data_IF_123593867585
#
_entry.id   IF_123593867585
#
_cell.length_a   1.000
_cell.length_b   1.000
_cell.length_c   1.000
_cell.angle_alpha   90.00
_cell.angle_beta   90.00
_cell.angle_gamma   90.00
#
_symmetry.space_group_name_H-M   'P 1'
#
loop_
_entity.id
_entity.type
_entity.pdbx_description
1 polymer ?
#
# COMPACT_ATOMS: atom_id res chain seq x y z
N UNK A 1 0.33 13.46 -10.63
CA UNK A 1 0.56 13.49 -9.84
C UNK A 1 1.84 14.61 -9.61
N UNK A 2 2.25 15.63 -8.46
CA UNK A 2 3.08 16.00 -8.31
C UNK A 2 3.86 16.46 -6.70
N UNK A 3 4.98 15.98 -6.92
CA UNK A 3 5.35 16.13 -5.40
C UNK A 3 6.77 17.10 -5.52
N UNK A 4 7.22 18.20 -4.73
CA UNK A 4 7.93 18.78 -4.26
C UNK A 4 8.85 18.79 -3.35
N UNK A 5 10.49 18.13 -2.97
CA UNK A 5 11.02 18.54 -2.04
C UNK A 5 11.84 19.74 -1.63
N UNK A 6 11.69 20.20 -0.94
CA UNK A 6 12.42 21.57 -0.86
C UNK A 6 13.63 21.50 0.23
N UNK A 7 14.67 21.34 0.02
CA UNK A 7 15.71 21.74 1.32
C UNK A 7 15.99 22.80 1.72
N UNK A 8 16.28 23.43 3.13
CA UNK A 8 17.08 24.20 3.54
C UNK A 8 18.52 24.82 3.44
N UNK A 9 19.15 23.37 3.01
CA UNK A 9 20.54 23.04 2.16
C UNK A 9 20.72 22.22 1.17
N UNK A 10 21.16 22.26 0.25
CA UNK A 10 21.60 20.87 -0.68
C UNK A 10 22.20 20.53 -0.18
N UNK A 11 21.31 19.28 0.05
CA UNK A 11 22.04 17.94 0.05
C UNK A 11 23.27 17.30 -0.53
N UNK A 12 24.16 16.72 0.34
CA UNK A 12 25.81 16.36 0.03
C UNK A 12 25.47 15.80 -1.50
N UNK A 13 24.40 14.25 -0.97
CA UNK A 13 24.20 13.36 -1.55
C UNK A 13 22.69 12.67 -1.00
N UNK A 14 21.55 13.10 -1.86
CA UNK A 14 20.46 11.78 -1.85
C UNK A 14 19.76 11.09 -2.85
N UNK A 15 19.53 10.05 -2.40
CA UNK A 15 19.29 9.27 -3.44
C UNK A 15 17.83 9.24 -3.08
N UNK A 16 17.05 9.09 -4.24
CA UNK A 16 15.25 8.63 -4.29
C UNK A 16 15.31 7.22 -5.10
N UNK A 17 14.11 6.73 -4.31
CA UNK A 17 13.75 5.44 -5.17
C UNK A 17 12.37 5.50 -5.51
N UNK A 18 11.68 5.83 -6.78
CA UNK A 18 10.37 6.15 -7.14
C UNK A 18 9.59 4.75 -7.38
N UNK A 19 8.28 4.73 -7.48
CA UNK A 19 7.77 3.80 -7.78
C UNK A 19 5.98 4.28 -8.29
N UNK A 20 6.60 5.58 -9.59
CA UNK A 20 5.15 6.33 -9.93
C UNK A 20 4.74 5.15 -11.05
N UNK A 21 5.30 4.49 -11.66
CA UNK A 21 4.66 3.70 -13.36
C UNK A 21 3.82 2.94 -12.73
N UNK A 22 2.00 3.17 -13.24
CA UNK A 22 1.72 1.93 -12.84
C UNK A 22 1.80 1.12 -13.64
N UNK A 23 0.95 -0.84 -13.02
CA UNK A 23 0.77 -1.34 -13.92
C UNK A 23 -0.56 -1.71 -14.92
N UNK A 24 -0.11 -2.69 -15.94
CA UNK A 24 -0.85 -3.31 -16.57
C UNK A 24 -1.68 -4.22 -15.57
N UNK A 25 -2.81 -4.65 -15.44
CA UNK A 25 -3.23 -5.91 -14.93
C UNK A 25 -5.23 -5.84 -15.57
N UNK A 26 -5.24 -7.03 -14.85
CA UNK A 26 -7.34 -6.95 -15.64
C UNK A 26 -8.22 -5.94 -15.18
N UNK A 27 -7.83 -4.88 -14.25
CA UNK A 27 -8.54 -3.53 -14.01
C UNK A 27 -8.08 -2.69 -14.49
N UNK A 28 -6.95 -2.91 -14.97
CA UNK A 28 -6.18 -1.43 -15.34
C UNK A 28 -5.53 -1.13 -16.54
N UNK A 29 -5.53 -0.60 -17.54
CA UNK A 29 -5.05 -0.79 -18.93
C UNK A 29 -4.03 0.79 -19.32
N UNK A 30 -2.95 0.84 -19.09
CA UNK A 30 -1.85 2.28 -19.06
C UNK A 30 -1.76 2.54 -20.72
N UNK A 31 -2.70 3.73 -21.22
CA UNK A 31 -2.59 4.08 -22.78
C UNK A 31 -1.32 5.24 -22.87
N UNK A 32 -0.69 5.74 -21.79
CA UNK A 32 0.61 6.34 -21.98
C UNK A 32 0.75 6.64 -20.54
N UNK A 33 1.59 6.66 -20.45
CA UNK A 33 2.36 7.69 -18.93
C UNK A 33 4.02 7.74 -18.76
N UNK A 34 3.82 9.16 -18.36
CA UNK A 34 5.18 9.58 -18.22
C UNK A 34 5.61 9.98 -17.17
N UNK A 35 6.75 9.97 -16.78
CA UNK A 35 7.76 10.39 -15.38
C UNK A 35 8.13 11.87 -15.38
N UNK A 36 8.34 13.31 -15.12
CA UNK A 36 9.30 14.28 -15.72
C UNK A 36 9.74 14.25 -14.13
N UNK A 37 11.24 14.46 -14.39
CA UNK A 37 11.99 14.73 -12.66
C UNK A 37 12.85 16.11 -13.08
N UNK A 38 13.19 16.78 -11.98
CA UNK A 38 13.76 17.97 -12.46
C UNK A 38 14.40 18.71 -10.61
N UNK A 39 15.84 18.73 -10.60
CA UNK A 39 16.96 18.37 -9.71
C UNK A 39 17.50 17.30 -9.48
N UNK A 40 17.45 15.61 -10.27
CA UNK A 40 17.70 15.00 -10.31
C UNK A 40 18.06 14.32 -11.25
N UNK A 41 18.76 13.26 -11.83
CA UNK A 41 19.10 11.85 -12.80
C UNK A 41 19.01 10.77 -12.25
N UNK A 42 18.32 9.88 -13.30
CA UNK A 42 17.65 8.33 -13.35
C UNK A 42 19.38 7.97 -13.35
N UNK A 43 19.52 7.28 -12.21
CA UNK A 43 20.87 6.39 -12.51
C UNK A 43 20.57 4.86 -13.08
N UNK A 44 19.11 4.24 -12.07
CA UNK A 44 18.95 2.96 -12.69
C UNK A 44 17.43 2.89 -12.78
N UNK A 45 16.93 2.21 -13.75
CA UNK A 45 15.62 1.73 -14.38
C UNK A 45 15.37 0.38 -14.32
N UNK A 46 14.97 -0.18 -13.51
CA UNK A 46 14.89 -1.68 -13.08
C UNK A 46 13.35 -2.07 -12.72
N UNK A 47 13.37 -2.81 -12.10
CA UNK A 47 11.42 -3.48 -11.41
C UNK A 47 11.91 -4.26 -10.32
N UNK A 48 11.36 -4.56 -9.26
CA UNK A 48 11.27 -5.13 -7.79
C UNK A 48 10.70 -6.27 -7.81
N UNK A 49 10.44 -7.18 -7.51
CA UNK A 49 10.21 -8.20 -7.11
C UNK A 49 8.67 -8.45 -6.91
N UNK A 50 8.20 -7.27 -7.20
CA UNK A 50 6.39 -7.27 -6.99
C UNK A 50 5.97 -6.75 -8.51
N UNK A 51 7.12 -6.54 -9.73
CA UNK A 51 7.37 -6.15 -10.93
C UNK A 51 6.64 -4.89 -10.72
N UNK A 52 7.28 -4.05 -10.08
CA UNK A 52 7.14 -2.68 -9.94
C UNK A 52 8.42 -1.73 -10.74
N UNK A 53 8.15 -0.84 -11.35
CA UNK A 53 9.40 -0.02 -12.25
C UNK A 53 9.33 0.82 -11.34
N UNK A 54 10.77 0.71 -11.60
CA UNK A 54 11.95 1.38 -10.14
C UNK A 54 12.91 2.18 -11.12
N UNK A 55 12.65 3.77 -10.45
CA UNK A 55 14.04 4.75 -10.82
C UNK A 55 14.47 4.95 -9.90
N UNK A 56 15.66 4.65 -9.68
CA UNK A 56 16.54 5.27 -8.57
C UNK A 56 16.90 6.66 -8.67
N UNK A 57 17.07 7.89 -8.74
CA UNK A 57 17.19 8.86 -8.77
C UNK A 57 18.17 9.69 -8.07
N UNK A 58 19.60 10.26 -8.38
CA UNK A 58 20.53 10.65 -7.78
C UNK A 58 20.20 12.26 -7.43
N UNK A 59 20.29 12.70 -6.18
CA UNK A 59 20.35 15.12 -6.85
C UNK A 59 21.19 15.15 -7.49
N UNK A 60 21.30 16.16 -8.44
CA UNK A 60 21.99 17.28 -8.75
C UNK A 60 22.86 18.32 -7.68
N UNK A 61 24.08 18.26 -7.80
CA UNK A 61 24.72 19.02 -7.20
C UNK A 61 24.29 20.43 -6.83
N UNK A 62 24.18 20.97 -5.67
CA UNK A 62 23.69 21.98 -5.55
C UNK A 62 22.43 22.62 -5.93
N UNK A 63 21.35 21.68 -5.81
CA UNK A 63 20.10 21.42 -6.55
C UNK A 63 19.35 21.59 -4.42
N UNK A 64 18.51 22.72 -4.02
CA UNK A 64 17.73 22.53 -2.66
C UNK A 64 16.04 21.95 -3.16
N UNK A 65 15.56 21.93 -4.36
CA UNK A 65 14.51 21.76 -4.58
C UNK A 65 14.69 20.46 -5.38
N UNK A 66 13.49 19.22 -5.53
CA UNK A 66 13.31 18.01 -5.89
C UNK A 66 12.25 18.72 -6.99
N UNK A 67 11.88 18.40 -7.90
CA UNK A 67 10.59 18.31 -8.52
C UNK A 67 10.09 17.01 -9.12
N UNK A 68 9.03 16.30 -9.09
CA UNK A 68 8.91 14.88 -9.32
C UNK A 68 7.22 14.95 -9.77
N UNK A 69 7.00 15.16 -11.26
CA UNK A 69 5.79 14.70 -11.58
C UNK A 69 5.64 13.68 -12.23
N UNK A 70 4.79 12.46 -12.21
CA UNK A 70 3.74 11.57 -12.98
C UNK A 70 2.48 12.02 -13.61
N UNK A 71 2.04 11.40 -14.94
CA UNK A 71 0.76 12.00 -15.13
C UNK A 71 0.76 11.51 -16.82
N UNK A 72 -0.64 10.88 -16.82
CA UNK A 72 -1.08 9.63 -18.26
C UNK A 72 -2.45 9.70 -17.85
N UNK A 73 -2.52 8.52 -18.92
CA UNK A 73 -3.41 8.15 -18.97
C UNK A 73 -3.94 6.50 -18.80
N UNK A 74 -4.89 6.11 -18.16
CA UNK A 74 -5.23 4.67 -17.68
C UNK A 74 -6.57 4.73 -18.05
N UNK A 75 -6.93 3.55 -18.51
CA UNK A 75 -8.36 2.51 -18.63
C UNK A 75 -8.67 1.48 -17.66
N UNK A 76 -9.73 2.17 -16.55
CA UNK A 76 -9.65 1.39 -15.51
C UNK A 76 -11.45 0.59 -15.86
N UNK A 77 -11.45 -0.60 -15.97
CA UNK A 77 -12.43 -1.61 -15.50
C UNK A 77 -12.58 -2.03 -14.37
N UNK A 78 -13.96 -1.73 -13.88
CA UNK A 78 -14.54 -2.00 -12.40
C UNK A 78 -14.17 -3.66 -12.49
N UNK A 79 -13.80 -4.12 -11.26
CA UNK A 79 -13.81 -5.43 -11.15
C UNK A 79 -13.99 -6.21 -9.87
N UNK A 80 -15.01 -5.24 -9.24
CA UNK A 80 -15.06 -5.48 -7.95
C UNK A 80 -14.01 -5.64 -6.62
N UNK A 81 -13.01 -4.90 -7.23
CA UNK A 81 -12.07 -5.41 -6.57
C UNK A 81 -11.02 -6.28 -6.90
N UNK A 82 -11.48 -7.22 -7.85
CA UNK A 82 -10.45 -8.26 -8.06
C UNK A 82 -9.14 -7.73 -9.01
N UNK A 83 -7.93 -7.54 -8.53
CA UNK A 83 -6.53 -7.42 -9.16
C UNK A 83 -6.08 -8.68 -10.05
N UNK A 84 -6.66 -9.81 -10.13
CA UNK A 84 -6.13 -10.59 -10.69
C UNK A 84 -4.78 -11.73 -10.78
N UNK A 85 -4.47 -12.32 -11.04
CA UNK A 85 -3.42 -13.68 -10.84
C UNK A 85 -2.14 -12.67 -10.74
N UNK A 86 -1.39 -13.44 -10.00
CA UNK A 86 0.14 -12.88 -9.75
C UNK A 86 0.83 -12.72 -10.95
N UNK A 87 1.35 -11.88 -11.50
CA UNK A 87 2.14 -11.62 -12.87
C UNK A 87 3.94 -11.73 -12.21
N UNK A 88 4.22 -11.75 -10.98
CA UNK A 88 5.38 -11.54 -10.53
C UNK A 88 6.17 -12.26 -10.45
N UNK A 89 7.44 -12.63 -10.57
CA UNK A 89 8.21 -13.90 -10.37
C UNK A 89 8.48 -14.77 -9.09
N UNK A 90 8.26 -13.94 -8.03
CA UNK A 90 7.86 -14.47 -6.59
C UNK A 90 6.53 -15.14 -6.00
N UNK A 91 6.97 -16.69 -5.85
CA UNK A 91 5.65 -17.21 -5.21
C UNK A 91 4.91 -16.35 -4.44
N UNK A 92 3.61 -16.80 -4.75
CA UNK A 92 2.85 -15.80 -3.61
C UNK A 92 2.86 -16.16 -2.30
N UNK A 93 3.17 -17.52 -2.07
CA UNK A 93 2.99 -18.10 -0.58
C UNK A 93 4.13 -18.04 0.15
N UNK A 94 5.13 -17.12 -0.19
CA UNK A 94 6.50 -16.66 0.71
C UNK A 94 5.65 -14.85 1.00
N UNK A 95 5.11 -14.18 0.06
CA UNK A 95 4.81 -13.10 1.19
C UNK A 95 4.31 -12.99 2.07
N UNK A 96 3.38 -14.45 3.03
CA UNK A 96 3.15 -14.36 4.05
C UNK A 96 4.15 -14.42 5.03
N UNK A 97 5.15 -14.61 4.75
CA UNK A 97 6.09 -14.04 5.45
C UNK A 97 7.51 -13.36 5.58
N UNK A 98 6.83 -12.25 4.82
CA UNK A 98 7.56 -11.15 4.39
C UNK A 98 7.30 -10.26 5.57
N UNK A 99 8.08 -9.62 6.15
CA UNK A 99 7.64 -8.60 7.44
C UNK A 99 8.85 -7.27 7.30
N UNK A 100 8.31 -6.22 7.68
CA UNK A 100 9.04 -4.80 7.95
C UNK A 100 8.62 -4.76 9.69
N UNK A 101 9.31 -3.54 9.63
CA UNK A 101 9.41 -3.14 11.00
C UNK A 101 7.79 -2.49 11.18
N UNK A 102 7.38 -1.91 10.06
CA UNK A 102 5.72 -1.60 10.32
C UNK A 102 4.79 -2.58 10.20
N UNK A 103 5.53 -4.00 9.46
CA UNK A 103 3.97 -4.79 9.98
C UNK A 103 4.76 -5.70 11.15
N UNK A 104 5.58 -5.77 11.62
CA UNK A 104 6.15 -6.71 12.71
C UNK A 104 4.77 -7.34 13.94
N UNK A 105 4.15 -8.35 14.01
CA UNK A 105 3.60 -8.57 15.05
C UNK A 105 3.78 -8.65 16.37
N UNK A 106 3.42 -7.71 16.97
CA UNK A 106 3.27 -7.56 18.73
C UNK A 106 2.03 -8.44 19.51
N UNK A 107 2.11 -7.93 20.82
CA UNK A 107 0.72 -8.70 21.50
C UNK A 107 -0.63 -8.32 20.96
N UNK A 108 -0.57 -7.05 20.87
CA UNK A 108 -1.79 -6.75 20.07
C UNK A 108 -2.39 -7.39 19.26
N UNK A 109 -1.66 -7.21 17.86
CA UNK A 109 -2.07 -7.68 16.67
C UNK A 109 -2.24 -9.41 16.78
N UNK A 110 -1.31 -9.85 17.72
CA UNK A 110 -1.29 -11.30 17.77
C UNK A 110 -2.86 -11.68 18.95
N UNK A 111 -2.98 -11.07 20.08
CA UNK A 111 -4.54 -10.91 20.63
C UNK A 111 -5.48 -10.80 19.85
N UNK A 112 -5.61 -10.23 18.43
CA UNK A 112 -6.53 -9.75 17.57
C UNK A 112 -6.70 -11.26 16.64
N UNK A 113 -5.90 -11.90 16.63
CA UNK A 113 -5.33 -12.67 15.32
C UNK A 113 -5.84 -13.98 15.83
N UNK A 114 -5.38 -14.04 17.87
CA UNK A 114 -6.27 -15.03 18.00
C UNK A 114 -7.51 -15.32 18.40
N UNK A 115 -8.27 -13.88 18.51
CA UNK A 115 -9.74 -13.94 18.23
C UNK A 115 -10.05 -14.14 17.28
N UNK A 116 -9.26 -13.83 15.93
CA UNK A 116 -10.84 -14.39 14.62
C UNK A 116 -10.10 -15.98 14.62
N UNK A 117 -8.66 -16.22 14.58
CA UNK A 117 -8.38 -17.88 14.97
C UNK A 117 -9.81 -18.67 15.45
N UNK A 118 -10.15 -17.92 16.87
CA UNK A 118 -11.33 -18.61 17.60
C UNK A 118 -12.16 -19.38 17.02
N UNK A 119 -12.83 -17.87 16.06
CA UNK A 119 -13.65 -17.63 15.59
C UNK A 119 -14.14 -18.33 14.46
N UNK A 120 -12.87 -17.83 13.74
CA UNK A 120 -13.11 -18.77 11.82
C UNK A 120 -13.49 -20.71 12.37
N UNK A 121 -12.81 -20.85 13.56
CA UNK A 121 -13.08 -22.51 14.09
C UNK A 121 -14.53 -22.61 14.16
N UNK A 122 -15.45 -21.33 14.71
CA UNK A 122 -17.10 -21.56 15.06
C UNK A 122 -17.76 -21.90 13.63
N UNK A 123 -17.31 -21.12 12.88
CA UNK A 123 -18.05 -20.24 11.63
C UNK A 123 -17.15 -20.77 10.18
N UNK A 124 -18.03 -21.84 9.44
CA UNK A 124 -17.79 -21.99 7.94
C UNK A 124 -17.73 -20.68 7.12
N UNK A 125 -16.81 -19.84 7.52
CA UNK A 125 -16.76 -18.89 6.59
C UNK A 125 -15.98 -18.87 5.39
N UNK A 126 -15.90 -18.20 4.32
CA UNK A 126 -15.15 -17.87 2.68
C UNK A 126 -13.86 -17.23 3.58
N UNK A 127 -12.67 -17.61 2.72
CA UNK A 127 -11.70 -16.71 2.88
C UNK A 127 -11.63 -14.96 2.93
N UNK A 128 -12.79 -15.04 1.58
CA UNK A 128 -13.01 -12.99 1.78
C UNK A 128 -14.11 -12.73 2.79
N UNK A 129 -14.78 -13.53 3.60
CA UNK A 129 -15.95 -13.33 4.47
C UNK A 129 -15.08 -12.56 5.35
N UNK A 130 -13.93 -13.66 6.04
CA UNK A 130 -12.97 -14.09 7.26
C UNK A 130 -12.29 -12.60 6.97
N UNK A 131 -11.72 -11.79 5.48
CA UNK A 131 -10.78 -10.95 5.52
C UNK A 131 -11.84 -9.92 5.73
N UNK A 132 -13.03 -9.74 5.00
CA UNK A 132 -14.15 -8.89 5.48
C UNK A 132 -14.07 -8.55 6.92
N UNK A 133 -14.43 -9.53 7.42
CA UNK A 133 -14.60 -9.37 9.10
C UNK A 133 -13.41 -8.59 9.68
N UNK A 134 -12.25 -9.21 9.47
CA UNK A 134 -10.43 -8.67 9.80
C UNK A 134 -10.63 -7.16 9.24
N UNK A 135 -11.26 -6.75 8.23
CA UNK A 135 -10.93 -5.36 7.93
C UNK A 135 -12.23 -4.45 8.60
N UNK A 136 -13.35 -4.81 8.70
CA UNK A 136 -14.35 -4.21 9.38
C UNK A 136 -13.90 -3.94 11.11
N UNK A 137 -13.14 -5.07 11.53
CA UNK A 137 -12.88 -4.95 12.79
C UNK A 137 -11.87 -3.87 12.78
N UNK A 138 -10.85 -3.73 12.29
CA UNK A 138 -9.57 -2.76 12.03
C UNK A 138 -10.48 -1.39 11.90
N UNK A 139 -11.36 -0.85 11.13
CA UNK A 139 -12.21 0.27 11.02
C UNK A 139 -12.52 0.96 12.18
N UNK A 140 -12.95 -0.02 13.42
CA UNK A 140 -14.39 0.22 13.85
C UNK A 140 -12.93 0.38 15.56
N UNK A 141 -12.04 -0.49 15.43
CA UNK A 141 -11.20 -0.13 16.26
C UNK A 141 -10.18 1.20 16.75
N UNK A 142 -9.98 1.12 15.37
CA UNK A 142 -8.98 2.39 14.92
C UNK A 142 -9.25 3.55 14.20
N UNK A 143 -9.57 4.67 14.90
CA UNK A 143 -10.30 5.96 14.22
C UNK A 143 -9.13 6.35 13.42
N UNK A 144 -10.16 7.21 12.22
CA UNK A 144 -9.28 7.83 11.28
C UNK A 144 -8.71 9.23 11.91
N UNK A 145 -7.75 9.31 11.93
CA UNK A 145 -6.75 10.75 12.78
C UNK A 145 -6.17 11.23 12.07
N UNK A 146 -5.95 12.06 11.19
CA UNK A 146 -4.94 12.91 10.49
C UNK A 146 -4.08 13.30 11.32
N UNK A 147 -2.32 13.33 11.41
CA UNK A 147 -1.53 14.07 11.95
C UNK A 147 -1.21 13.37 13.51
N UNK A 148 -2.16 12.37 13.47
CA UNK A 148 -1.84 11.73 14.73
C UNK A 148 -0.40 10.92 14.90
N UNK A 149 -0.20 10.02 13.88
CA UNK A 149 1.14 9.20 13.42
C UNK A 149 1.71 9.46 12.14
N UNK A 150 2.77 9.06 11.90
CA UNK A 150 3.39 9.71 11.32
C UNK A 150 4.71 8.52 10.52
N UNK A 151 4.96 8.33 9.22
CA UNK A 151 5.64 7.26 8.28
C UNK A 151 6.08 6.47 9.19
N UNK A 152 7.02 6.36 10.38
CA UNK A 152 7.80 5.72 11.28
C UNK A 152 6.43 4.59 12.45
N UNK A 153 5.05 5.02 12.14
CA UNK A 153 3.99 3.99 12.84
C UNK A 153 4.12 3.05 12.82
N UNK A 154 4.18 2.45 13.35
CA UNK A 154 3.91 0.50 13.34
C UNK A 154 2.82 0.16 13.75
N UNK A 155 2.14 -1.31 13.25
CA UNK A 155 0.77 -1.68 13.00
C UNK A 155 0.34 -1.98 14.63
N UNK A 156 1.71 -2.70 15.54
CA UNK A 156 1.63 -2.59 16.35
C UNK A 156 1.39 -1.45 17.53
N UNK A 157 1.99 -0.22 17.28
CA UNK A 157 1.54 1.15 17.58
C UNK A 157 0.50 1.58 17.48
N UNK A 158 0.28 1.61 16.01
CA UNK A 158 -1.29 2.21 15.69
C UNK A 158 -2.31 1.66 16.43
N UNK A 159 -2.24 0.23 16.67
CA UNK A 159 -3.95 -0.81 16.91
C UNK A 159 -4.12 -0.66 18.69
N UNK A 160 -2.75 -0.43 19.14
CA UNK A 160 -2.31 0.19 20.85
C UNK A 160 -2.79 1.78 21.04
N UNK A 161 -3.03 2.08 19.83
CA UNK A 161 -3.22 3.74 20.18
C UNK A 161 -4.54 4.04 19.51
N UNK A 162 -5.39 3.09 18.62
CA UNK A 162 -6.83 2.92 18.65
C UNK A 162 -6.89 4.14 17.48
N UNK A 163 -5.80 4.49 17.15
CA UNK A 163 -5.89 5.29 16.04
C UNK A 163 -4.83 5.67 14.82
N UNK A 164 -5.41 6.06 13.87
CA UNK A 164 -4.36 6.30 12.72
C UNK A 164 -4.64 6.33 10.70
N UNK A 165 -3.90 6.82 10.20
CA UNK A 165 -4.39 7.20 8.91
C UNK A 165 -4.44 5.77 7.85
N UNK A 166 -4.49 6.14 6.49
CA UNK A 166 -4.71 4.78 5.40
C UNK A 166 -4.05 3.57 5.79
N UNK A 167 -2.28 4.23 5.72
CA UNK A 167 -1.01 3.97 6.22
C UNK A 167 -0.80 3.16 6.97
N UNK A 168 -1.46 2.97 8.36
CA UNK A 168 -1.68 2.64 9.31
C UNK A 168 -2.70 1.05 9.91
N UNK A 169 -4.05 1.36 9.06
CA UNK A 169 -5.09 0.79 8.69
C UNK A 169 -4.55 -0.37 7.78
N UNK A 170 -3.71 -0.13 7.36
CA UNK A 170 -3.45 -1.08 5.87
C UNK A 170 -2.12 -2.15 6.65
N UNK A 171 -0.76 -1.59 7.56
CA UNK A 171 -0.22 -2.40 8.32
C UNK A 171 -0.94 -3.16 9.16
N UNK A 172 -1.74 -2.44 10.01
CA UNK A 172 -2.21 -3.60 10.79
C UNK A 172 -3.28 -4.67 9.81
N UNK A 173 -3.41 -4.10 9.25
CA UNK A 173 -4.88 -5.53 8.14
C UNK A 173 -3.26 -6.55 7.61
N UNK A 174 -2.33 -5.92 7.05
CA UNK A 174 -1.57 -7.06 6.40
C UNK A 174 -0.52 -7.65 7.82
N UNK A 175 -0.38 -6.99 8.86
CA UNK A 175 0.31 -8.08 9.75
C UNK A 175 -0.42 -9.30 10.45
N UNK A 176 -1.97 -8.85 10.53
CA UNK A 176 -3.17 -9.69 11.04
C UNK A 176 -3.17 -10.76 10.18
N UNK A 177 -3.00 -10.48 8.66
CA UNK A 177 -3.60 -11.17 7.69
C UNK A 177 -2.31 -12.51 7.64
N UNK A 178 -1.23 -12.06 6.94
CA UNK A 178 -0.15 -12.97 7.34
C UNK A 178 -0.16 -13.85 8.47
N UNK A 179 -0.18 -13.55 9.53
CA UNK A 179 -0.31 -14.45 10.64
C UNK A 179 -1.63 -15.57 10.69
N UNK A 180 -2.77 -15.04 9.92
CA UNK A 180 -3.51 -16.10 9.57
C UNK A 180 -3.40 -16.59 8.49
N UNK A 181 -2.41 -16.70 8.00
CA UNK A 181 -1.94 -17.31 6.45
C UNK A 181 -2.29 -16.69 5.60
N UNK A 182 -2.84 -15.53 5.56
CA UNK A 182 -3.11 -15.09 3.91
C UNK A 182 -1.59 -14.44 3.30
N UNK A 183 -1.52 -14.37 1.65
CA UNK A 183 -0.26 -13.61 0.98
C UNK A 183 -0.89 -12.69 1.23
N UNK A 184 -0.54 -11.03 1.84
CA UNK A 184 -0.60 -9.85 1.64
C UNK A 184 0.39 -9.08 1.29
N UNK A 185 0.19 -7.73 0.45
CA UNK A 185 0.80 -6.71 -0.05
C UNK A 185 0.66 -5.08 0.37
N UNK A 186 1.37 -4.57 0.29
CA UNK A 186 0.86 -2.84 0.46
C UNK A 186 0.54 -2.29 -0.90
N UNK A 187 -0.28 -2.20 -0.68
CA UNK A 187 -0.81 -1.18 -2.27
C UNK A 187 -0.51 0.56 -2.14
N UNK A 188 0.21 1.24 -2.53
CA UNK A 188 0.00 2.50 -2.52
C UNK A 188 -0.12 3.50 -3.85
N UNK A 189 -1.02 4.56 -3.65
CA UNK A 189 -1.85 4.82 -4.95
C UNK A 189 -2.61 6.37 -5.19
N UNK A 190 -3.55 7.01 -5.12
CA UNK A 190 -4.16 7.71 -5.37
C UNK A 190 -5.75 7.28 -5.46
N UNK A 191 -6.34 8.38 -4.43
CA UNK A 191 -8.14 7.95 -4.76
C UNK A 191 -8.86 8.87 -5.88
N UNK A 192 -9.71 8.55 -6.49
CA UNK A 192 -10.25 9.65 -7.13
C UNK A 192 -11.65 10.05 -6.21
N UNK A 193 -11.20 11.69 -6.10
CA UNK A 193 -12.16 12.47 -5.17
C UNK A 193 -13.59 12.76 -6.57
N UNK A 194 -14.64 12.98 -6.26
CA UNK A 194 -15.72 13.07 -7.06
C UNK A 194 -15.95 15.04 -6.75
N UNK A 195 -15.81 15.36 -6.05
CA UNK A 195 -15.67 16.84 -5.96
C UNK A 195 -14.54 17.71 -6.03
N UNK A 196 -13.20 17.05 -6.27
CA UNK A 196 -12.16 17.97 -6.07
C UNK A 196 -11.05 16.69 -7.10
N UNK A 197 -10.19 18.04 -7.51
CA UNK A 197 -9.13 17.51 -8.37
C UNK A 197 -7.68 17.69 -7.73
N UNK A 198 -7.68 18.13 -6.40
CA UNK A 198 -6.30 18.46 -5.81
C UNK A 198 -6.84 18.07 -4.47
N UNK A 199 -5.28 16.57 -4.60
CA UNK A 199 -5.71 15.93 -3.36
C UNK A 199 -3.91 16.27 -2.52
N UNK A 200 -3.80 16.43 -1.40
CA UNK A 200 -2.60 16.84 -0.79
C UNK A 200 -1.99 15.64 -0.36
N UNK A 201 -2.43 14.14 -0.42
CA UNK A 201 -2.00 13.09 0.31
C UNK A 201 -2.25 11.79 -0.84
N UNK A 202 -1.45 10.91 -0.89
CA UNK A 202 -0.91 9.86 -1.51
C UNK A 202 -2.57 8.56 -0.64
N UNK A 203 -3.11 7.46 -1.28
CA UNK A 203 -3.65 6.76 -0.67
C UNK A 203 -3.18 5.34 -0.49
N UNK A 204 -3.87 4.49 0.78
CA UNK A 204 -3.10 3.48 0.74
C UNK A 204 -4.08 2.25 0.88
N UNK A 205 -3.91 0.94 0.30
CA UNK A 205 -5.24 -0.25 0.39
C UNK A 205 -4.09 -1.10 0.76
N UNK A 206 -4.87 -2.73 1.06
CA UNK A 206 -4.05 -3.99 0.50
C UNK A 206 -4.41 -4.82 -0.67
N UNK A 207 -3.74 -5.60 -0.38
CA UNK A 207 -4.10 -6.65 -1.41
C UNK A 207 -3.69 -7.73 -0.86
N UNK A 208 -4.63 -8.80 -0.68
CA UNK A 208 -4.65 -10.24 -0.37
C UNK A 208 -4.80 -11.14 -1.77
N UNK A 209 -4.06 -12.12 -1.42
CA UNK A 209 -4.02 -13.40 -2.57
C UNK A 209 -5.24 -14.26 -1.65
N UNK A 210 -6.23 -14.60 -2.81
CA UNK A 210 -7.55 -15.64 -2.28
C UNK A 210 -7.28 -16.48 -3.42
N UNK A 211 -7.11 -17.88 -3.16
CA UNK A 211 -7.24 -19.25 -3.94
C UNK A 211 -8.82 -18.63 -4.95
N UNK A 212 -8.62 -19.52 -6.50
CA UNK A 212 -9.55 -18.87 -7.59
C UNK A 212 -9.84 -17.41 -7.54
N UNK A 213 -10.00 -16.63 -6.65
CA UNK A 213 -9.76 -15.11 -7.18
C UNK A 213 -8.69 -14.05 -7.62
N UNK A 214 -7.22 -14.80 -7.14
CA UNK A 214 -5.95 -13.86 -7.32
C UNK A 214 -5.99 -13.21 -5.98
N UNK A 215 -5.38 -11.34 -6.76
CA UNK A 215 -5.57 -10.76 -5.75
C UNK A 215 -6.73 -9.87 -5.64
N UNK A 216 -6.92 -9.43 -4.31
CA UNK A 216 -8.38 -8.84 -3.82
C UNK A 216 -7.84 -7.70 -3.01
N UNK A 217 -8.40 -6.56 -3.64
CA UNK A 217 -8.41 -5.22 -2.85
C UNK A 217 -9.12 -5.42 -1.66
N UNK A 218 -8.41 -4.35 -0.20
CA UNK A 218 -8.74 -3.89 0.72
C UNK A 218 -8.84 -2.62 1.08
N UNK A 219 -9.50 -1.84 0.99
CA UNK A 219 -9.51 -0.22 1.55
C UNK A 219 -10.09 -0.27 3.15
N UNK A 220 -8.77 -0.55 4.21
CA UNK A 220 -9.64 -0.69 5.65
C UNK A 220 -9.86 0.47 6.25
N UNK A 221 -9.87 1.83 5.33
CA UNK A 221 -10.12 3.08 6.27
C UNK A 221 -11.49 3.74 5.51
N UNK A 222 -11.75 3.23 4.21
CA UNK A 222 -12.71 3.51 3.44
C UNK A 222 -14.04 2.29 3.66
N UNK A 223 -13.38 0.72 4.21
CA UNK A 223 -14.38 0.10 4.29
C UNK A 223 -14.46 -0.48 2.82
N UNK A 224 -13.93 -0.91 1.90
CA UNK A 224 -14.59 -1.05 0.63
C UNK A 224 -13.63 -1.74 -0.25
N UNK A 225 -13.94 -2.55 -1.55
CA UNK A 225 -12.64 -3.33 -2.34
C UNK A 225 -12.74 -2.44 -3.27
N UNK A 226 -11.25 -1.43 -3.31
CA UNK A 226 -11.11 -0.78 -4.53
C UNK A 226 -11.06 -1.02 -5.89
#
# INVERSE_FOLDING_TARGET
>A
HKTIFRYDNPPLSAIQKLRLTPRNDINQKILNWDIDIKGCSIELDTFDYHDNRIHLCKTKDDINEIEITSYGRLKIKDTNGIAGEPTSNIPYELIKFMSSDYTKPGKKIKTLVSYFKNQFKKENLSDLEKLNLLSKKILNEVKYLKGKTSTKTSAEDSLSLGFGVCQDHVHIFLASARLLGFPSRYVSGYLMLNNTNIQEASHAWAEVYIENLGWVGFDISNGISP
#
